data_IF_629641862420
#
_entry.id   IF_629641862420
#
_cell.length_a   1.000
_cell.length_b   1.000
_cell.length_c   1.000
_cell.angle_alpha   90.00
_cell.angle_beta   90.00
_cell.angle_gamma   90.00
#
_symmetry.space_group_name_H-M   'P 1'
#
loop_
_entity.id
_entity.type
_entity.pdbx_description
1 polymer ?
#
# COMPACT_ATOMS: atom_id res chain seq x y z
N UNK A 1 32.00 -22.64 -4.81
CA UNK A 1 31.69 -22.30 -5.79
C UNK A 1 32.27 -21.16 -6.18
N UNK A 2 32.56 -19.99 -5.05
CA UNK A 2 32.39 -18.40 -5.57
C UNK A 2 34.04 -18.45 -6.35
N UNK A 3 35.11 -19.52 -5.87
CA UNK A 3 36.63 -19.06 -6.57
C UNK A 3 36.54 -19.69 -8.12
N UNK A 4 35.42 -21.01 -8.11
CA UNK A 4 35.40 -21.54 -9.03
C UNK A 4 35.05 -20.72 -10.47
N UNK A 5 33.65 -19.65 -10.13
CA UNK A 5 33.12 -18.76 -11.17
C UNK A 5 34.29 -17.90 -11.35
N UNK A 6 34.87 -17.35 -10.23
CA UNK A 6 35.70 -16.19 -10.67
C UNK A 6 37.09 -16.62 -11.43
N UNK A 7 37.70 -18.29 -11.31
CA UNK A 7 38.55 -17.98 -12.44
C UNK A 7 38.15 -18.85 -13.59
N UNK A 8 36.74 -19.28 -13.83
CA UNK A 8 36.39 -19.64 -15.32
C UNK A 8 35.47 -17.86 -16.17
N UNK A 9 35.27 -17.16 -15.29
CA UNK A 9 35.28 -15.80 -15.06
C UNK A 9 36.31 -14.98 -15.98
N UNK A 10 37.75 -15.08 -15.09
CA UNK A 10 38.79 -14.72 -15.25
C UNK A 10 39.57 -14.82 -16.74
N UNK A 11 39.11 -15.57 -17.37
CA UNK A 11 39.25 -16.16 -18.69
C UNK A 11 38.76 -15.09 -19.84
N UNK A 12 37.70 -14.21 -19.49
CA UNK A 12 36.73 -13.55 -20.49
C UNK A 12 37.11 -12.07 -19.98
N UNK A 13 37.34 -11.95 -19.09
CA UNK A 13 38.20 -10.73 -18.00
C UNK A 13 39.20 -10.50 -18.55
N UNK A 14 40.10 -11.18 -19.10
CA UNK A 14 41.20 -11.09 -19.65
C UNK A 14 41.44 -11.05 -21.31
N UNK A 15 40.55 -9.72 -21.83
CA UNK A 15 40.70 -9.31 -23.00
C UNK A 15 41.59 -8.71 -22.98
N UNK A 16 41.86 -8.79 -24.30
CA UNK A 16 43.51 -7.95 -24.67
C UNK A 16 43.62 -6.60 -24.75
N UNK A 17 44.04 -5.60 -24.07
CA UNK A 17 44.10 -4.11 -24.16
C UNK A 17 43.98 -3.73 -25.08
N UNK A 18 44.63 -4.15 -26.73
CA UNK A 18 44.44 -3.75 -27.52
C UNK A 18 43.31 -3.68 -27.92
N UNK A 19 41.96 -4.46 -27.52
CA UNK A 19 41.07 -4.99 -28.60
C UNK A 19 39.64 -3.81 -27.35
N UNK A 20 40.07 -3.59 -26.32
CA UNK A 20 39.39 -2.86 -25.45
C UNK A 20 40.27 -1.00 -25.36
N UNK A 21 41.37 -1.07 -26.45
CA UNK A 21 41.28 0.41 -27.06
C UNK A 21 41.15 0.66 -27.88
N UNK A 22 40.49 -0.51 -28.84
CA UNK A 22 40.11 0.08 -30.01
C UNK A 22 38.58 0.19 -30.27
N UNK A 23 37.95 -0.53 -29.43
CA UNK A 23 36.47 -0.61 -29.03
C UNK A 23 36.20 1.23 -29.37
N UNK A 24 36.74 1.96 -28.11
CA UNK A 24 36.29 3.13 -27.94
C UNK A 24 37.08 3.78 -29.34
N UNK A 25 37.15 3.56 -30.22
CA UNK A 25 37.45 4.12 -31.33
C UNK A 25 37.01 3.91 -32.94
N UNK A 26 36.39 2.65 -32.92
CA UNK A 26 35.73 2.06 -33.93
C UNK A 26 34.58 0.84 -33.23
N UNK A 27 33.45 0.90 -33.87
CA UNK A 27 32.46 0.01 -33.58
C UNK A 27 32.62 -1.26 -35.05
N UNK A 28 33.36 -2.17 -33.88
CA UNK A 28 34.45 -3.24 -34.76
C UNK A 28 33.10 -4.43 -34.27
N UNK A 29 32.64 -5.00 -35.71
CA UNK A 29 31.68 -6.15 -35.84
C UNK A 29 32.43 -7.20 -34.86
N UNK A 30 31.32 -7.98 -34.06
CA UNK A 30 31.64 -8.88 -33.31
C UNK A 30 32.12 -9.93 -33.76
N UNK A 31 33.41 -10.53 -33.54
CA UNK A 31 34.34 -11.83 -34.54
C UNK A 31 33.67 -12.64 -33.57
N UNK A 32 34.00 -13.82 -34.91
CA UNK A 32 33.25 -15.17 -34.69
C UNK A 32 34.12 -15.43 -33.49
N UNK A 33 35.17 -15.46 -33.14
CA UNK A 33 36.56 -15.93 -32.45
C UNK A 33 35.92 -15.80 -30.81
N UNK A 34 34.94 -14.33 -30.16
CA UNK A 34 34.57 -14.36 -29.35
C UNK A 34 32.82 -15.01 -28.84
N UNK A 35 32.27 -15.25 -29.75
CA UNK A 35 31.03 -16.20 -29.86
C UNK A 35 31.43 -17.14 -29.57
N UNK A 36 32.52 -18.08 -29.40
CA UNK A 36 33.37 -19.56 -29.33
C UNK A 36 33.92 -19.44 -28.21
N UNK A 37 34.51 -18.48 -27.46
CA UNK A 37 35.07 -18.28 -25.62
C UNK A 37 33.97 -18.06 -25.32
N UNK A 38 32.57 -16.86 -25.71
CA UNK A 38 31.84 -17.12 -24.68
C UNK A 38 30.79 -18.30 -24.50
N UNK A 39 30.54 -19.13 -25.37
CA UNK A 39 30.24 -20.69 -25.35
C UNK A 39 30.54 -21.69 -24.32
N UNK A 40 31.95 -21.68 -24.55
CA UNK A 40 33.07 -22.27 -23.48
C UNK A 40 32.79 -21.79 -22.35
N UNK A 41 32.57 -20.69 -22.25
CA UNK A 41 32.92 -20.45 -20.76
C UNK A 41 31.21 -20.31 -19.90
N UNK A 42 30.25 -20.30 -20.89
CA UNK A 42 28.52 -20.78 -20.92
C UNK A 42 28.57 -21.94 -20.15
N UNK A 43 29.04 -22.85 -21.30
CA UNK A 43 28.80 -24.34 -21.03
C UNK A 43 29.84 -25.12 -19.77
N UNK A 44 30.90 -24.42 -19.02
CA UNK A 44 31.31 -24.65 -17.97
C UNK A 44 30.59 -23.98 -16.61
N UNK A 45 29.97 -22.83 -17.27
CA UNK A 45 29.68 -22.53 -15.97
C UNK A 45 28.07 -22.96 -15.89
N UNK A 46 27.52 -23.62 -16.82
CA UNK A 46 26.38 -24.31 -16.82
C UNK A 46 26.76 -25.50 -15.85
N UNK A 47 28.04 -26.40 -16.22
CA UNK A 47 28.65 -27.44 -15.46
C UNK A 47 28.20 -27.70 -14.11
N UNK A 48 29.17 -26.31 -13.51
CA UNK A 48 29.34 -25.23 -12.30
C UNK A 48 27.67 -25.45 -11.44
N UNK A 49 26.81 -25.13 -12.20
CA UNK A 49 25.93 -24.79 -11.34
C UNK A 49 24.84 -26.26 -11.44
N UNK A 50 24.65 -27.05 -12.52
CA UNK A 50 24.67 -29.05 -12.25
C UNK A 50 25.01 -29.20 -10.93
N UNK A 51 26.84 -29.37 -10.83
CA UNK A 51 27.41 -29.81 -9.85
C UNK A 51 27.11 -29.70 -8.43
N UNK A 52 26.84 -28.13 -7.92
CA UNK A 52 26.58 -27.59 -7.07
C UNK A 52 24.92 -27.68 -6.69
N UNK A 53 24.19 -27.74 -7.47
CA UNK A 53 22.77 -28.12 -6.99
C UNK A 53 22.54 -29.39 -6.83
N UNK A 54 23.81 -30.30 -8.05
CA UNK A 54 23.41 -32.13 -7.50
C UNK A 54 24.09 -32.28 -5.70
N UNK A 55 24.99 -31.48 -5.62
CA UNK A 55 25.51 -31.88 -4.57
C UNK A 55 24.95 -31.10 -2.85
N UNK A 56 24.43 -30.03 -3.33
CA UNK A 56 23.49 -29.35 -2.77
C UNK A 56 22.22 -30.31 -2.26
N UNK A 57 21.69 -31.08 -3.15
CA UNK A 57 20.56 -32.02 -3.13
C UNK A 57 20.57 -33.46 -2.14
N UNK A 58 22.18 -33.82 -2.77
CA UNK A 58 22.74 -35.08 -2.16
C UNK A 58 23.02 -35.11 -0.65
N UNK A 59 23.39 -33.61 -0.57
CA UNK A 59 23.70 -33.25 0.91
C UNK A 59 22.30 -33.34 2.18
N UNK A 60 21.11 -32.48 1.49
CA UNK A 60 19.90 -32.82 2.27
C UNK A 60 19.24 -34.23 2.16
N UNK A 61 19.17 -34.66 1.46
CA UNK A 61 18.96 -36.34 1.56
C UNK A 61 19.63 -36.91 2.65
N UNK A 62 21.29 -36.85 2.40
CA UNK A 62 21.76 -37.13 3.90
C UNK A 62 21.05 -36.58 5.08
N UNK A 63 21.19 -35.81 5.42
CA UNK A 63 20.74 -34.75 6.47
C UNK A 63 19.36 -35.76 6.56
N UNK A 64 17.82 -35.21 5.81
CA UNK A 64 16.58 -36.10 5.80
C UNK A 64 16.71 -37.50 6.75
N UNK A 65 18.06 -38.54 5.66
CA UNK A 65 18.19 -39.91 6.87
C UNK A 65 18.58 -39.83 8.14
N UNK A 66 19.66 -39.00 8.11
CA UNK A 66 20.28 -39.11 9.78
C UNK A 66 19.29 -38.56 10.68
N UNK A 67 18.23 -37.73 10.43
CA UNK A 67 17.32 -37.06 11.03
C UNK A 67 16.09 -38.50 11.69
N UNK A 68 16.29 -39.55 11.05
CA UNK A 68 14.84 -40.44 10.90
C UNK A 68 15.45 -41.61 11.59
N UNK A 69 16.37 -41.19 12.71
CA UNK A 69 16.65 -42.26 13.15
C UNK A 69 16.46 -42.47 14.89
N UNK A 70 15.63 -41.49 15.40
CA UNK A 70 15.14 -41.86 16.67
C UNK A 70 13.64 -41.71 17.05
N UNK A 71 13.42 -42.76 17.43
CA UNK A 71 12.02 -43.16 18.13
C UNK A 71 11.09 -44.39 17.04
N UNK A 72 11.15 -45.45 17.77
CA UNK A 72 9.82 -46.60 17.55
C UNK A 72 9.61 -46.55 19.37
N UNK A 73 8.52 -46.21 19.66
CA UNK A 73 7.53 -46.81 20.50
C UNK A 73 5.87 -46.19 20.20
N UNK A 74 5.10 -47.38 19.61
CA UNK A 74 3.30 -47.40 19.79
C UNK A 74 2.40 -46.05 20.25
N UNK A 75 1.76 -46.48 19.31
CA UNK A 75 -0.36 -46.84 19.18
C UNK A 75 -0.57 -46.22 18.08
N UNK A 76 -1.77 -46.87 17.82
CA UNK A 76 -2.71 -47.08 16.41
C UNK A 76 -3.99 -45.93 16.62
N UNK A 77 -4.37 -45.85 15.78
CA UNK A 77 -6.32 -45.53 15.41
C UNK A 77 -6.22 -44.53 15.40
N UNK A 78 -7.31 -43.41 14.63
CA UNK A 78 -7.59 -43.56 13.75
C UNK A 78 -8.33 -42.22 12.81
N UNK A 79 -8.46 -41.62 11.78
CA UNK A 79 -9.08 -40.70 10.70
C UNK A 79 -8.28 -40.44 9.75
N UNK A 80 -9.05 -39.77 8.31
CA UNK A 80 -8.42 -40.18 7.38
C UNK A 80 -7.71 -38.57 6.85
N UNK A 81 -6.29 -38.22 6.62
CA UNK A 81 -5.97 -37.07 5.93
C UNK A 81 -5.38 -37.75 4.55
N UNK A 82 -5.66 -37.02 3.56
CA UNK A 82 -5.20 -37.04 2.03
C UNK A 82 -3.96 -36.96 2.30
N UNK A 83 -2.89 -36.91 1.25
CA UNK A 83 -1.50 -36.90 1.30
C UNK A 83 -1.37 -35.43 0.62
N UNK A 84 -1.21 -34.77 1.15
CA UNK A 84 -0.13 -33.61 0.83
C UNK A 84 1.48 -34.17 0.26
N UNK A 85 1.41 -33.13 -1.08
CA UNK A 85 2.56 -34.04 -1.92
C UNK A 85 4.12 -33.07 -1.24
N UNK A 86 4.92 -34.06 -0.91
CA UNK A 86 6.31 -33.70 -0.23
C UNK A 86 7.97 -33.14 -1.43
N UNK A 87 7.07 -32.15 -1.84
CA UNK A 87 7.93 -31.87 -3.11
C UNK A 87 8.75 -30.69 -2.98
N UNK A 88 8.13 -29.91 -1.54
CA UNK A 88 8.77 -28.48 -1.51
C UNK A 88 10.32 -28.16 -1.30
N UNK A 89 11.29 -29.31 -0.73
CA UNK A 89 12.44 -29.12 -0.28
C UNK A 89 13.52 -29.72 -0.91
N UNK A 90 13.50 -29.88 -2.43
CA UNK A 90 14.34 -30.19 -3.28
C UNK A 90 14.51 -28.62 -4.39
N UNK A 91 13.30 -27.65 -4.63
CA UNK A 91 13.34 -26.57 -4.70
C UNK A 91 14.04 -25.76 -4.43
N UNK A 92 13.70 -25.42 -2.98
CA UNK A 92 14.43 -24.42 -2.19
C UNK A 92 16.21 -24.65 -2.38
N UNK A 93 16.24 -25.32 -2.44
CA UNK A 93 17.93 -25.93 -1.99
C UNK A 93 18.59 -25.47 -3.33
N UNK A 94 18.37 -25.84 -4.79
CA UNK A 94 18.89 -25.47 -5.77
C UNK A 94 18.62 -23.78 -5.85
N UNK A 95 17.37 -22.95 -5.44
CA UNK A 95 17.29 -21.59 -5.74
C UNK A 95 18.19 -21.31 -4.77
N UNK A 96 18.57 -21.87 -3.66
CA UNK A 96 19.88 -21.20 -2.76
C UNK A 96 21.19 -21.13 -3.68
N UNK A 97 21.27 -22.07 -4.32
CA UNK A 97 22.90 -22.38 -4.81
C UNK A 97 22.81 -21.73 -6.31
N UNK A 98 21.73 -21.86 -6.62
CA UNK A 98 21.37 -20.17 -7.84
C UNK A 98 21.74 -18.98 -7.30
N UNK A 99 20.82 -19.07 -6.23
CA UNK A 99 21.00 -17.14 -6.02
C UNK A 99 22.64 -16.71 -5.40
N UNK A 100 23.59 -17.94 -4.64
CA UNK A 100 24.83 -17.63 -4.39
C UNK A 100 25.29 -17.58 -5.60
N UNK A 101 25.21 -18.21 -6.58
CA UNK A 101 26.46 -18.37 -8.17
C UNK A 101 26.21 -17.06 -8.74
N UNK A 102 25.12 -16.50 -8.82
CA UNK A 102 24.60 -15.11 -9.30
C UNK A 102 24.78 -14.08 -8.70
N UNK A 103 24.81 -14.02 -7.06
CA UNK A 103 25.75 -13.28 -6.52
C UNK A 103 26.79 -12.79 -6.64
N UNK A 104 27.40 -13.81 -6.72
CA UNK A 104 29.05 -13.97 -7.36
C UNK A 104 29.19 -13.66 -8.76
N UNK A 105 28.54 -13.85 -9.90
CA UNK A 105 28.66 -13.16 -10.76
C UNK A 105 28.53 -11.41 -10.55
N UNK A 106 27.53 -10.93 -10.10
CA UNK A 106 26.89 -9.78 -10.02
C UNK A 106 28.01 -8.94 -8.83
N UNK A 107 28.50 -9.61 -7.97
CA UNK A 107 29.58 -9.01 -7.10
C UNK A 107 30.92 -8.19 -8.51
N UNK A 108 31.11 -9.83 -9.22
CA UNK A 108 32.11 -9.09 -10.38
C UNK A 108 31.44 -8.31 -11.51
N UNK A 109 30.89 -8.12 -12.07
CA UNK A 109 29.84 -7.60 -12.71
C UNK A 109 30.09 -5.81 -11.94
N UNK A 110 29.69 -5.62 -10.67
CA UNK A 110 29.87 -4.65 -9.51
C UNK A 110 31.40 -4.00 -9.31
N UNK A 111 32.41 -4.45 -9.71
CA UNK A 111 33.58 -4.40 -9.75
C UNK A 111 34.60 -3.51 -10.85
N UNK A 112 33.54 -3.89 -12.17
CA UNK A 112 33.85 -3.80 -13.55
C UNK A 112 33.52 -2.08 -13.73
N UNK A 113 34.98 -1.38 -13.98
CA UNK A 113 34.64 -0.01 -14.65
C UNK A 113 34.72 0.19 -16.18
N UNK A 114 35.03 -1.04 -16.43
CA UNK A 114 34.77 -0.47 -18.06
C UNK A 114 33.29 -1.52 -18.95
N UNK A 115 32.63 -0.39 -19.71
CA UNK A 115 31.16 -0.93 -19.62
C UNK A 115 31.12 -2.41 -20.90
N UNK A 116 31.87 -2.55 -21.84
CA UNK A 116 32.54 -3.92 -22.33
C UNK A 116 32.76 -4.95 -21.64
N UNK A 117 33.44 -5.23 -20.66
CA UNK A 117 33.24 -6.13 -19.29
C UNK A 117 32.10 -6.58 -18.88
N UNK A 118 31.62 -5.40 -18.31
CA UNK A 118 30.04 -5.48 -17.64
C UNK A 118 28.94 -6.00 -18.82
N UNK A 119 29.00 -5.26 -19.87
CA UNK A 119 27.98 -6.03 -20.57
C UNK A 119 28.66 -7.43 -21.23
N UNK A 120 29.59 -8.27 -21.63
CA UNK A 120 30.17 -9.34 -21.87
C UNK A 120 29.65 -10.46 -20.64
N UNK A 121 30.00 -9.86 -19.35
CA UNK A 121 29.13 -10.68 -18.06
C UNK A 121 27.51 -10.44 -18.10
N UNK A 122 26.74 -9.66 -18.56
CA UNK A 122 25.47 -9.41 -18.64
C UNK A 122 24.54 -10.29 -19.71
N UNK A 123 25.67 -10.67 -21.12
CA UNK A 123 25.61 -11.73 -22.05
C UNK A 123 25.39 -13.03 -21.63
N UNK A 124 26.60 -13.19 -20.72
CA UNK A 124 26.92 -14.17 -20.42
C UNK A 124 25.38 -14.88 -19.23
N UNK A 125 25.48 -13.91 -18.39
CA UNK A 125 24.05 -13.97 -17.60
C UNK A 125 22.69 -14.25 -18.98
N UNK A 126 22.85 -13.73 -19.49
CA UNK A 126 21.48 -13.79 -20.79
C UNK A 126 21.74 -15.06 -21.22
N UNK A 127 22.87 -15.38 -21.69
CA UNK A 127 22.70 -17.10 -22.14
C UNK A 127 22.60 -17.66 -21.29
N UNK A 128 23.21 -18.04 -19.84
CA UNK A 128 22.53 -18.69 -18.89
C UNK A 128 20.88 -19.20 -18.72
N UNK A 129 20.19 -17.77 -19.28
CA UNK A 129 18.71 -17.95 -18.73
C UNK A 129 18.29 -18.26 -19.74
N UNK A 130 18.84 -18.31 -21.08
CA UNK A 130 18.56 -18.98 -22.54
C UNK A 130 18.64 -20.63 -22.41
N UNK A 131 19.69 -21.09 -21.69
CA UNK A 131 19.53 -22.18 -21.32
C UNK A 131 18.89 -22.64 -20.12
N UNK A 132 18.07 -22.33 -19.50
CA UNK A 132 17.06 -22.69 -18.57
C UNK A 132 17.79 -22.90 -17.33
N UNK A 133 19.29 -22.45 -17.71
CA UNK A 133 20.12 -22.88 -16.05
C UNK A 133 19.93 -22.02 -14.55
N UNK A 134 19.20 -20.62 -14.95
CA UNK A 134 18.76 -20.02 -13.76
C UNK A 134 17.59 -19.23 -14.12
N UNK A 135 16.77 -18.84 -13.05
CA UNK A 135 15.52 -18.72 -13.21
C UNK A 135 15.73 -17.30 -13.14
N UNK A 136 15.40 -16.09 -14.47
CA UNK A 136 15.19 -14.69 -14.44
C UNK A 136 14.65 -14.13 -13.10
N UNK A 137 13.84 -14.01 -12.54
CA UNK A 137 13.83 -13.52 -11.04
C UNK A 137 14.65 -13.24 -9.97
N UNK A 138 15.67 -14.80 -9.89
CA UNK A 138 16.50 -14.83 -8.79
C UNK A 138 17.76 -13.74 -9.63
N UNK A 139 18.14 -13.90 -11.17
CA UNK A 139 18.84 -12.58 -11.84
C UNK A 139 18.57 -11.40 -11.58
N UNK A 140 16.94 -11.00 -11.47
CA UNK A 140 16.79 -9.58 -11.43
C UNK A 140 16.75 -9.45 -9.71
N UNK A 141 16.29 -9.73 -8.93
CA UNK A 141 16.74 -10.02 -7.89
C UNK A 141 17.69 -9.73 -6.91
N UNK A 142 18.32 -10.62 -7.48
CA UNK A 142 20.14 -10.21 -7.08
C UNK A 142 20.94 -8.88 -7.22
N UNK A 143 20.37 -8.96 -8.47
CA UNK A 143 21.19 -7.46 -9.25
C UNK A 143 20.43 -6.40 -8.86
N UNK A 144 19.10 -6.20 -8.28
CA UNK A 144 18.38 -4.75 -7.94
C UNK A 144 19.20 -5.02 -6.02
N UNK A 145 18.96 -5.84 -5.27
CA UNK A 145 19.44 -5.91 -3.89
C UNK A 145 21.19 -5.89 -4.14
N UNK A 146 21.92 -5.26 -4.81
CA UNK A 146 23.23 -5.55 -4.72
C UNK A 146 23.69 -4.03 -4.03
N UNK A 147 24.28 -4.00 -2.92
CA UNK A 147 24.52 -2.91 -2.00
C UNK A 147 25.43 -2.31 -3.32
N UNK A 148 26.19 -2.36 -4.11
CA UNK A 148 26.76 -1.34 -5.17
C UNK A 148 26.33 -0.67 -6.23
N UNK A 149 24.77 -1.08 -6.26
CA UNK A 149 23.54 -0.41 -7.04
C UNK A 149 22.96 0.62 -6.66
N UNK A 150 24.42 1.56 -6.53
CA UNK A 150 24.30 3.01 -6.61
C UNK A 150 24.71 3.97 -8.11
N UNK A 151 24.20 5.64 -8.40
CA UNK A 151 24.06 6.22 -8.89
C UNK A 151 25.68 6.33 -9.04
N UNK A 152 26.53 6.16 -8.24
CA UNK A 152 27.63 6.67 -8.59
C UNK A 152 28.78 5.63 -9.39
N UNK A 153 28.23 4.57 -9.41
CA UNK A 153 28.64 2.89 -10.15
C UNK A 153 27.59 3.09 -11.84
N UNK A 154 28.20 4.14 -12.38
CA UNK A 154 27.23 4.19 -13.76
C UNK A 154 27.31 3.32 -14.73
N UNK A 155 28.62 2.29 -14.96
CA UNK A 155 28.15 1.19 -15.77
C UNK A 155 27.81 0.11 -15.23
N UNK A 156 27.85 -0.21 -13.84
CA UNK A 156 26.82 -1.01 -13.28
C UNK A 156 25.47 -1.13 -13.25
N UNK A 157 25.27 0.38 -13.18
CA UNK A 157 23.67 0.70 -12.86
C UNK A 157 22.90 0.40 -14.53
N UNK A 158 24.02 0.99 -15.79
CA UNK A 158 23.42 0.97 -16.71
C UNK A 158 23.07 -0.57 -17.32
N UNK A 159 24.00 -1.45 -17.34
CA UNK A 159 24.49 -3.05 -17.39
C UNK A 159 23.11 -3.70 -16.33
N UNK A 160 22.62 -3.35 -15.10
CA UNK A 160 22.09 -4.45 -14.13
C UNK A 160 20.65 -3.26 -15.27
N UNK A 161 20.00 -2.32 -15.66
CA UNK A 161 18.60 -1.73 -15.72
C UNK A 161 18.61 -2.50 -17.45
N UNK A 162 19.54 -2.43 -18.12
CA UNK A 162 19.26 -2.95 -19.49
C UNK A 162 19.17 -4.39 -19.71
N UNK A 163 19.88 -5.19 -18.45
CA UNK A 163 19.66 -6.59 -18.35
C UNK A 163 18.25 -7.06 -18.03
N UNK A 164 18.08 -6.16 -16.79
CA UNK A 164 16.61 -6.83 -16.38
C UNK A 164 15.51 -6.41 -17.44
N UNK A 165 15.15 -5.41 -18.39
CA UNK A 165 14.66 -5.04 -19.22
C UNK A 165 14.82 -5.93 -20.00
N UNK A 166 15.26 -7.39 -20.79
CA UNK A 166 15.50 -7.54 -21.60
C UNK A 166 14.99 -9.18 -21.10
N UNK A 167 15.22 -9.65 -19.53
CA UNK A 167 14.63 -10.78 -18.67
C UNK A 167 13.64 -11.18 -18.19
N UNK A 168 13.06 -9.74 -18.06
CA UNK A 168 11.61 -9.63 -17.09
C UNK A 168 10.53 -10.13 -17.96
N UNK A 169 10.58 -10.81 -18.90
CA UNK A 169 9.73 -11.18 -19.58
C UNK A 169 9.47 -12.28 -19.30
N UNK A 170 10.47 -12.91 -18.89
CA UNK A 170 10.70 -14.44 -18.31
C UNK A 170 10.36 -14.78 -16.64
N UNK A 171 9.58 -13.45 -15.90
CA UNK A 171 9.18 -13.30 -14.76
C UNK A 171 8.22 -13.45 -14.64
N UNK A 172 7.61 -14.30 -13.31
CA UNK A 172 6.05 -14.34 -13.06
C UNK A 172 5.58 -13.36 -12.38
N UNK A 173 3.83 -12.58 -12.85
CA UNK A 173 3.69 -11.53 -12.25
C UNK A 173 4.05 -11.09 -10.88
N UNK A 174 4.25 -11.90 -9.81
CA UNK A 174 4.33 -11.37 -8.49
C UNK A 174 5.78 -11.20 -8.48
N UNK A 175 6.85 -11.81 -9.09
CA UNK A 175 8.22 -11.57 -9.07
C UNK A 175 8.50 -10.17 -9.86
N UNK A 176 7.54 -9.87 -10.71
CA UNK A 176 7.45 -8.62 -11.57
C UNK A 176 6.57 -7.56 -10.72
N UNK A 177 6.00 -7.89 -9.39
CA UNK A 177 5.58 -6.75 -8.62
C UNK A 177 6.70 -6.30 -7.65
N UNK A 178 7.42 -7.76 -6.99
CA UNK A 178 8.84 -7.28 -6.15
C UNK A 178 9.84 -6.41 -6.99
N UNK A 179 10.25 -6.82 -8.17
CA UNK A 179 11.08 -6.18 -8.85
C UNK A 179 10.61 -4.80 -8.99
N UNK A 180 9.36 -4.02 -9.23
CA UNK A 180 9.11 -2.98 -9.66
C UNK A 180 9.09 -2.04 -8.49
N UNK A 181 8.70 -2.82 -7.23
CA UNK A 181 9.32 -2.13 -6.03
C UNK A 181 10.43 -1.90 -5.57
N UNK A 182 11.43 -2.92 -5.83
CA UNK A 182 12.64 -2.25 -6.01
C UNK A 182 13.36 -1.49 -7.18
N UNK A 183 12.67 -1.40 -8.13
CA UNK A 183 13.05 -0.05 -8.97
C UNK A 183 13.12 0.89 -8.33
N UNK A 184 11.47 0.97 -7.66
CA UNK A 184 11.11 1.99 -7.07
C UNK A 184 11.53 2.76 -5.80
N UNK A 185 12.37 1.36 -4.76
CA UNK A 185 12.97 1.64 -4.18
C UNK A 185 14.57 2.63 -4.52
N UNK A 186 15.11 1.88 -5.61
CA UNK A 186 16.72 2.28 -6.26
C UNK A 186 16.43 4.08 -6.36
N UNK A 187 14.48 3.99 -7.34
CA UNK A 187 14.61 5.72 -8.30
C UNK A 187 15.15 6.85 -7.22
N UNK A 188 14.63 6.36 -5.59
CA UNK A 188 15.22 7.07 -4.59
C UNK A 188 16.24 7.36 -4.34
N UNK A 189 17.23 7.22 -4.65
CA UNK A 189 18.89 6.96 -4.06
C UNK A 189 19.41 8.07 -5.09
N UNK A 190 18.38 8.27 -6.50
CA UNK A 190 18.63 9.56 -7.12
C UNK A 190 18.60 10.48 -6.54
N UNK A 191 19.66 11.60 -6.87
CA UNK A 191 19.14 13.13 -6.43
C UNK A 191 18.04 13.91 -6.86
N UNK A 192 17.39 14.56 -6.51
CA UNK A 192 16.38 15.65 -6.73
C UNK A 192 16.64 16.20 -8.77
N UNK A 193 18.06 16.73 -8.05
CA UNK A 193 18.62 17.46 -8.95
C UNK A 193 20.29 16.95 -9.88
N UNK A 194 19.25 16.09 -10.95
CA UNK A 194 19.77 15.27 -11.67
C UNK A 194 21.10 15.81 -12.56
N UNK A 195 22.29 15.74 -12.56
CA UNK A 195 23.26 15.84 -13.32
C UNK A 195 23.32 15.66 -14.58
N UNK A 196 23.72 16.37 -15.76
CA UNK A 196 23.50 16.05 -17.12
C UNK A 196 24.40 14.35 -17.59
N UNK A 197 25.04 14.04 -16.61
CA UNK A 197 25.92 12.36 -16.74
C UNK A 197 24.89 11.57 -16.11
N UNK A 198 24.09 12.03 -15.26
CA UNK A 198 22.86 10.77 -14.51
C UNK A 198 22.00 11.06 -14.99
N UNK A 199 21.67 11.44 -16.47
CA UNK A 199 20.17 11.27 -16.98
C UNK A 199 20.16 9.90 -17.87
N UNK A 200 20.69 9.27 -18.30
CA UNK A 200 21.01 8.04 -19.28
C UNK A 200 20.45 6.84 -17.48
N UNK A 201 21.19 7.53 -16.70
CA UNK A 201 21.03 6.40 -15.78
C UNK A 201 18.98 5.74 -15.18
N UNK A 202 18.83 7.60 -15.12
CA UNK A 202 17.24 7.87 -15.00
C UNK A 202 16.78 7.04 -16.01
N UNK A 203 17.04 7.09 -17.18
CA UNK A 203 16.32 6.76 -18.69
C UNK A 203 16.33 5.38 -18.62
N UNK A 204 17.36 4.70 -18.15
CA UNK A 204 17.19 2.93 -18.01
C UNK A 204 16.71 2.51 -17.26
N UNK A 205 16.30 3.12 -15.71
CA UNK A 205 15.30 2.87 -14.98
C UNK A 205 14.16 2.95 -15.41
N UNK A 206 13.38 4.35 -16.08
CA UNK A 206 12.35 4.50 -16.56
C UNK A 206 12.00 3.61 -18.05
N UNK A 207 12.50 3.39 -18.73
CA UNK A 207 12.97 1.83 -19.34
C UNK A 207 12.25 0.81 -18.85
N UNK A 208 12.95 0.48 -18.05
CA UNK A 208 12.12 -0.85 -17.25
C UNK A 208 10.97 -0.64 -16.96
N UNK A 209 10.03 0.54 -15.75
CA UNK A 209 9.05 0.99 -15.20
C UNK A 209 8.31 0.83 -16.40
N UNK A 210 8.37 1.86 -17.77
CA UNK A 210 7.80 2.03 -18.99
C UNK A 210 7.56 0.23 -19.28
N UNK A 211 8.20 -0.79 -19.58
CA UNK A 211 7.75 -1.68 -19.78
C UNK A 211 7.03 -2.69 -18.68
N UNK A 212 7.06 -2.03 -17.65
CA UNK A 212 6.36 -3.03 -16.58
C UNK A 212 4.93 -2.30 -16.74
N UNK A 213 4.28 -0.88 -16.69
CA UNK A 213 3.59 -0.59 -16.93
C UNK A 213 3.13 -0.36 -18.26
N UNK A 214 3.62 -1.11 -19.33
CA UNK A 214 2.59 -1.13 -20.66
C UNK A 214 1.91 -2.37 -20.25
N UNK A 215 0.57 -1.90 -20.96
CA UNK A 215 -0.64 -3.25 -21.02
C UNK A 215 -0.35 -3.62 -21.68
N UNK A 216 0.18 -3.77 -22.95
CA UNK A 216 0.44 -4.52 -24.15
C UNK A 216 1.32 -5.57 -23.55
N UNK A 217 2.46 -4.98 -22.97
CA UNK A 217 3.34 -6.67 -22.58
C UNK A 217 2.87 -7.43 -21.35
N UNK A 218 2.06 -7.07 -20.73
CA UNK A 218 1.18 -7.77 -19.86
C UNK A 218 1.79 -8.64 -19.18
N UNK A 219 2.73 -7.54 -18.43
CA UNK A 219 3.60 -8.50 -17.03
C UNK A 219 3.39 -8.46 -15.85
N UNK A 220 2.22 -7.95 -15.59
CA UNK A 220 1.82 -7.28 -14.43
C UNK A 220 0.45 -7.01 -14.49
N UNK A 221 -0.84 -8.09 -13.73
CA UNK A 221 -1.88 -7.02 -13.59
C UNK A 221 -2.02 -5.59 -13.19
N UNK A 222 -2.62 -4.81 -13.92
CA UNK A 222 -2.68 -3.04 -14.03
C UNK A 222 -3.09 -2.95 -12.26
N UNK A 223 -3.87 -3.43 -11.80
CA UNK A 223 -4.68 -3.67 -9.86
C UNK A 223 -3.71 -3.68 -9.27
N UNK A 224 -2.80 -4.42 -9.85
CA UNK A 224 -1.36 -4.96 -8.73
C UNK A 224 -0.30 -3.95 -8.60
N UNK A 225 -0.24 -2.86 -9.98
CA UNK A 225 0.51 -2.17 -9.80
C UNK A 225 -0.18 -0.70 -8.63
N UNK A 226 -0.98 -0.33 -9.37
CA UNK A 226 -1.78 0.75 -8.33
C UNK A 226 -2.08 0.94 -7.07
N UNK A 227 -2.69 -0.62 -6.80
CA UNK A 227 -2.55 -1.36 -5.29
C UNK A 227 -1.00 -1.43 -4.63
N UNK A 228 -0.13 -1.36 -5.22
CA UNK A 228 1.14 -1.18 -4.36
C UNK A 228 1.48 0.08 -4.18
N UNK A 229 1.27 1.35 -5.67
CA UNK A 229 1.49 2.37 -5.71
C UNK A 229 0.79 3.21 -4.75
N UNK A 230 -0.40 3.04 -4.32
CA UNK A 230 -1.26 3.54 -3.02
C UNK A 230 -1.44 3.01 -1.68
N UNK A 231 -0.52 2.03 -1.88
CA UNK A 231 -0.05 1.95 -0.20
C UNK A 231 1.20 2.06 -0.25
N UNK A 232 2.37 2.73 -1.01
CA UNK A 232 3.70 3.15 -1.18
C UNK A 232 3.23 4.84 -0.33
N UNK A 233 2.21 5.01 -1.35
CA UNK A 233 2.64 6.90 -1.51
C UNK A 233 0.47 6.80 -1.59
N UNK A 234 0.22 7.15 -0.40
CA UNK A 234 -1.68 7.33 -0.32
C UNK A 234 -1.88 8.54 -0.77
N UNK A 235 -1.00 9.61 -1.09
CA UNK A 235 -1.87 10.79 -1.01
C UNK A 235 -1.13 11.69 -2.30
N UNK A 236 -0.11 11.07 -3.11
CA UNK A 236 0.23 11.15 -4.41
C UNK A 236 1.26 12.57 -4.62
N UNK A 237 1.64 12.54 -3.07
CA UNK A 237 2.74 13.67 -3.62
C UNK A 237 4.19 13.54 -3.21
N UNK A 238 4.43 12.15 -2.99
CA UNK A 238 5.60 11.60 -2.57
C UNK A 238 6.32 10.65 -3.54
N UNK A 239 6.49 10.84 -4.59
CA UNK A 239 6.50 10.32 -5.75
C UNK A 239 8.50 10.02 -5.61
N UNK A 240 8.50 8.75 -5.98
CA UNK A 240 10.16 8.55 -5.61
C UNK A 240 10.83 9.55 -6.33
N UNK A 241 10.54 10.18 -7.51
CA UNK A 241 11.48 10.84 -8.19
C UNK A 241 10.56 11.70 -8.91
N UNK A 242 10.42 13.00 -9.90
CA UNK A 242 9.97 14.04 -10.77
C UNK A 242 9.90 13.51 -11.98
N UNK A 243 11.16 12.79 -12.68
CA UNK A 243 11.04 12.15 -13.79
C UNK A 243 9.92 11.01 -14.12
N UNK A 244 10.03 10.42 -12.59
CA UNK A 244 8.68 8.69 -12.72
C UNK A 244 7.47 8.77 -12.43
N UNK A 245 6.89 10.87 -12.50
CA UNK A 245 5.85 11.63 -11.36
C UNK A 245 4.86 11.39 -12.33
N UNK A 246 5.05 11.93 -13.95
CA UNK A 246 3.91 11.83 -14.82
C UNK A 246 2.89 10.69 -15.12
N UNK A 247 4.65 9.52 -15.38
CA UNK A 247 4.44 8.43 -15.30
C UNK A 247 3.31 7.42 -14.72
N UNK A 248 3.98 7.28 -13.00
CA UNK A 248 3.04 7.00 -11.71
C UNK A 248 1.56 7.14 -12.17
N UNK A 249 1.52 8.90 -12.15
CA UNK A 249 0.12 9.43 -11.99
C UNK A 249 -0.85 9.63 -12.83
N UNK A 250 -0.15 9.34 -14.17
CA UNK A 250 -0.80 9.15 -15.39
C UNK A 250 -1.59 7.37 -15.44
N UNK A 251 -0.78 6.79 -15.00
CA UNK A 251 -1.02 5.30 -14.50
C UNK A 251 -2.23 5.11 -13.68
N UNK A 252 -2.21 5.74 -12.75
CA UNK A 252 -2.89 5.26 -11.31
C UNK A 252 -4.19 6.17 -12.13
N UNK A 253 -4.36 7.30 -12.63
CA UNK A 253 -5.37 8.57 -13.14
C UNK A 253 -6.41 7.46 -14.06
N UNK A 254 -6.04 6.15 -14.87
CA UNK A 254 -6.36 5.80 -15.88
C UNK A 254 -7.17 4.60 -14.95
N UNK A 255 -7.11 4.79 -13.57
CA UNK A 255 -8.29 3.73 -12.72
C UNK A 255 -9.32 4.55 -12.16
N UNK A 256 -9.33 5.73 -12.23
CA UNK A 256 -10.37 6.87 -11.09
C UNK A 256 -12.07 6.38 -12.21
N UNK A 257 -11.73 6.07 -13.30
CA UNK A 257 -12.95 5.51 -13.75
C UNK A 257 -13.51 3.84 -12.98
N UNK A 258 -12.59 3.41 -12.35
CA UNK A 258 -12.69 1.98 -11.63
C UNK A 258 -12.86 2.11 -10.50
N UNK A 259 -12.36 3.34 -9.81
CA UNK A 259 -13.43 4.18 -8.42
C UNK A 259 -14.14 4.61 -8.68
N UNK A 260 -14.97 4.77 -9.38
CA UNK A 260 -15.81 5.91 -9.81
C UNK A 260 -17.22 4.51 -10.07
N UNK A 261 -16.72 2.74 -10.91
CA UNK A 261 -17.94 2.45 -10.81
C UNK A 261 -17.73 1.68 -9.40
N UNK A 262 -16.99 1.79 -8.41
CA UNK A 262 -17.11 0.85 -6.95
C UNK A 262 -17.38 2.03 -6.21
N UNK A 263 -17.78 3.22 -6.37
CA UNK A 263 -18.70 4.39 -5.12
C UNK A 263 -19.60 5.05 -5.96
N UNK A 264 -20.69 5.35 -4.29
CA UNK A 264 -21.91 5.91 -5.11
C UNK A 264 -21.52 7.58 -5.15
N UNK A 265 -22.42 7.89 -6.38
CA UNK A 265 -22.08 9.17 -6.61
C UNK A 265 -22.99 10.33 -5.09
N UNK A 266 -22.24 10.68 -4.98
CA UNK A 266 -22.68 11.87 -3.13
C UNK A 266 -22.85 11.32 -2.12
N UNK A 267 -21.51 9.83 -2.49
CA UNK A 267 -22.19 9.36 -0.50
C UNK A 267 -22.45 10.09 0.34
N UNK A 268 -21.11 10.64 0.66
CA UNK A 268 -21.03 11.77 1.64
C UNK A 268 -21.92 12.74 2.04
N UNK A 269 -22.80 12.83 1.23
CA UNK A 269 -23.84 13.56 0.94
C UNK A 269 -25.38 12.95 1.50
N UNK A 270 -25.34 11.66 1.13
CA UNK A 270 -26.84 11.06 1.59
C UNK A 270 -26.85 11.06 2.64
N UNK A 271 -27.92 10.26 3.42
CA UNK A 271 -28.21 10.50 4.80
C UNK A 271 -29.44 9.10 5.07
N UNK A 272 -28.94 8.52 6.25
CA UNK A 272 -30.36 7.18 6.76
C UNK A 272 -30.93 7.86 7.22
N UNK A 273 -32.04 6.75 7.38
CA UNK A 273 -32.99 6.59 8.54
C UNK A 273 -32.60 6.57 9.50
N UNK A 274 -32.47 6.73 10.51
CA UNK A 274 -32.47 6.38 11.89
C UNK A 274 -33.45 4.78 12.69
N UNK A 275 -33.21 3.72 12.62
CA UNK A 275 -34.15 2.71 12.66
C UNK A 275 -33.32 1.96 13.89
N UNK A 276 -34.32 1.62 15.13
CA UNK A 276 -34.15 1.41 16.11
C UNK A 276 -34.01 -0.21 16.24
N UNK A 277 -34.36 -0.82 15.25
CA UNK A 277 -34.37 -2.36 15.30
C UNK A 277 -32.90 -2.52 14.07
N UNK A 278 -32.04 -1.96 13.94
CA UNK A 278 -30.95 -1.95 12.57
C UNK A 278 -29.83 -2.82 12.56
N UNK A 279 -29.85 -3.86 13.46
CA UNK A 279 -28.34 -4.47 13.77
C UNK A 279 -28.30 -5.30 13.13
N UNK A 280 -29.26 -5.86 12.11
CA UNK A 280 -28.53 -6.78 10.86
C UNK A 280 -28.90 -6.26 9.99
N UNK A 281 -29.94 -5.14 9.21
CA UNK A 281 -30.03 -4.92 8.07
C UNK A 281 -28.82 -4.62 7.28
N UNK A 282 -28.76 -5.56 6.09
CA UNK A 282 -28.17 -5.29 5.19
C UNK A 282 -27.72 -4.15 4.92
N UNK A 283 -28.91 -2.80 4.73
CA UNK A 283 -28.78 -1.71 4.51
C UNK A 283 -27.40 -0.62 5.49
N UNK A 284 -26.89 -0.85 6.60
CA UNK A 284 -25.87 -0.69 7.56
C UNK A 284 -24.84 -0.81 7.33
N UNK A 285 -23.76 -2.04 6.18
CA UNK A 285 -22.88 -2.35 5.89
C UNK A 285 -22.76 -0.57 4.53
N UNK A 286 -23.52 -0.26 4.33
CA UNK A 286 -22.99 0.95 2.88
C UNK A 286 -22.73 2.37 4.32
N UNK A 287 -23.06 2.41 5.32
CA UNK A 287 -22.92 3.32 6.59
C UNK A 287 -21.81 3.22 7.28
N UNK A 288 -21.05 2.02 7.41
CA UNK A 288 -19.96 1.57 8.34
C UNK A 288 -19.30 2.36 8.40
N UNK A 289 -18.06 3.20 9.23
CA UNK A 289 -17.52 4.18 9.42
C UNK A 289 -16.39 3.19 10.20
N UNK A 290 -14.83 3.60 10.04
CA UNK A 290 -13.70 2.87 11.09
C UNK A 290 -13.79 3.97 12.01
N UNK A 291 -13.36 3.31 13.09
CA UNK A 291 -13.97 3.56 14.94
C UNK A 291 -12.74 4.88 14.96
N UNK A 292 -11.71 4.85 14.37
CA UNK A 292 -10.68 5.91 14.60
C UNK A 292 -10.30 6.53 13.75
N UNK A 293 -10.32 7.14 12.41
CA UNK A 293 -10.41 7.80 11.59
C UNK A 293 -12.10 8.11 10.81
N UNK A 294 -12.69 7.32 11.34
CA UNK A 294 -14.33 7.96 10.66
C UNK A 294 -14.52 7.99 9.61
N UNK A 295 -13.76 7.29 8.43
CA UNK A 295 -13.54 7.35 6.99
C UNK A 295 -14.73 6.03 6.91
N UNK A 296 -14.94 6.35 5.52
CA UNK A 296 -15.47 4.95 5.20
C UNK A 296 -14.66 3.64 4.53
N UNK A 297 -15.26 2.46 5.02
CA UNK A 297 -14.62 1.63 4.56
C UNK A 297 -14.50 1.03 3.08
N UNK A 298 -13.25 1.63 2.46
CA UNK A 298 -13.78 1.44 1.01
C UNK A 298 -12.92 0.08 0.46
N UNK A 299 -13.86 -0.69 -0.52
CA UNK A 299 -12.74 -2.18 -0.83
C UNK A 299 -11.49 -1.51 -1.61
N UNK A 300 -10.55 -1.84 -1.34
CA UNK A 300 -9.20 -1.71 -1.90
C UNK A 300 -8.67 -0.76 -2.22
N UNK A 301 -7.10 -0.67 -2.71
CA UNK A 301 -6.44 0.66 -2.83
C UNK A 301 -6.95 1.39 -3.89
N UNK A 302 -7.77 1.95 -4.26
CA UNK A 302 -8.04 2.27 -5.99
C UNK A 302 -8.16 4.59 -5.67
N UNK A 303 -7.89 5.07 -6.63
CA UNK A 303 -8.09 6.31 -6.68
C UNK A 303 -9.83 6.85 -6.38
N UNK A 304 -9.95 6.83 -5.26
CA UNK A 304 -11.08 7.56 -4.87
C UNK A 304 -11.34 9.00 -4.99
N UNK A 305 -12.28 9.20 -4.70
CA UNK A 305 -12.53 10.90 -4.45
C UNK A 305 -11.98 11.60 -3.00
N UNK A 306 -11.27 12.41 -3.35
CA UNK A 306 -11.31 12.73 -1.92
C UNK A 306 -12.05 13.17 -0.58
N UNK A 307 -13.32 13.93 -1.28
CA UNK A 307 -14.43 13.35 -0.13
C UNK A 307 -14.74 11.70 0.08
N UNK A 308 -14.45 10.86 -0.28
CA UNK A 308 -14.86 9.41 0.72
C UNK A 308 -13.50 8.91 1.44
N UNK A 309 -11.93 9.61 1.06
CA UNK A 309 -11.16 9.65 2.09
C UNK A 309 -11.17 10.61 2.99
N UNK A 310 -12.06 11.35 3.29
CA UNK A 310 -12.14 12.37 4.45
C UNK A 310 -13.12 11.64 5.60
N UNK A 311 -12.37 12.19 6.94
CA UNK A 311 -13.28 11.96 8.02
C UNK A 311 -14.69 12.31 7.85
N UNK A 312 -15.80 11.16 8.19
CA UNK A 312 -17.18 11.39 7.46
C UNK A 312 -18.07 11.96 9.25
N UNK A 313 -17.47 12.70 9.73
CA UNK A 313 -18.14 13.31 11.24
C UNK A 313 -19.44 14.14 11.11
N UNK A 314 -19.76 14.71 9.91
CA UNK A 314 -20.91 15.28 9.64
C UNK A 314 -22.21 13.74 9.72
N UNK A 315 -21.95 13.10 9.19
CA UNK A 315 -22.79 10.98 8.83
C UNK A 315 -23.43 11.08 10.33
N UNK A 316 -21.90 11.09 11.08
CA UNK A 316 -22.04 10.67 12.63
C UNK A 316 -22.60 11.88 13.38
N UNK A 317 -22.64 12.86 13.48
CA UNK A 317 -23.46 13.92 13.93
C UNK A 317 -25.01 13.59 13.65
N UNK A 318 -24.76 13.87 12.48
CA UNK A 318 -26.21 13.49 11.65
C UNK A 318 -27.12 12.69 12.37
N UNK A 319 -26.71 11.18 12.42
CA UNK A 319 -27.16 9.84 13.05
C UNK A 319 -27.20 10.15 14.79
N UNK A 320 -26.60 10.68 15.52
CA UNK A 320 -26.43 11.29 17.16
C UNK A 320 -27.69 11.67 17.38
N UNK A 321 -27.84 12.75 16.64
CA UNK A 321 -28.67 13.68 17.13
C UNK A 321 -30.34 13.06 16.95
N UNK A 322 -30.37 12.26 15.78
CA UNK A 322 -31.48 11.47 16.00
C UNK A 322 -32.19 11.08 17.60
N UNK A 323 -33.13 10.30 18.16
CA UNK A 323 -33.68 9.61 18.78
C UNK A 323 -33.77 8.30 18.65
N UNK A 324 -33.42 7.22 19.57
CA UNK A 324 -33.17 6.00 19.40
C UNK A 324 -31.93 6.20 18.44
N UNK A 325 -31.19 6.62 18.04
CA UNK A 325 -30.01 6.06 17.37
C UNK A 325 -29.06 5.22 18.18
N UNK A 326 -29.05 5.27 19.02
CA UNK A 326 -27.77 4.30 20.16
C UNK A 326 -27.23 2.64 19.37
N UNK A 327 -28.54 1.86 18.72
CA UNK A 327 -28.09 0.74 17.97
C UNK A 327 -27.31 0.84 16.77
N UNK A 328 -27.65 2.01 15.85
CA UNK A 328 -27.14 2.47 14.85
C UNK A 328 -25.29 3.01 14.92
N UNK A 329 -25.84 3.44 15.84
CA UNK A 329 -24.45 4.37 16.48
C UNK A 329 -23.23 3.24 16.38
N UNK A 330 -23.72 2.18 17.21
CA UNK A 330 -22.40 1.03 17.26
C UNK A 330 -22.51 0.27 15.87
N UNK A 331 -23.09 -0.04 15.15
CA UNK A 331 -23.19 -0.51 13.55
C UNK A 331 -22.24 0.37 13.14
N UNK A 332 -22.52 1.77 13.16
CA UNK A 332 -21.89 2.70 12.12
C UNK A 332 -20.73 3.14 12.18
N UNK A 333 -20.27 2.74 13.44
CA UNK A 333 -18.27 2.93 13.96
C UNK A 333 -18.26 1.48 14.16
N UNK A 334 -18.56 0.42 13.58
CA UNK A 334 -18.22 -0.79 13.59
C UNK A 334 -17.88 -1.55 15.14
N UNK A 335 -18.39 -1.38 16.04
CA UNK A 335 -17.78 -1.20 17.23
C UNK A 335 -18.74 -2.25 18.33
N UNK A 336 -18.06 -3.35 18.39
CA UNK A 336 -18.64 -4.23 19.20
C UNK A 336 -19.09 -4.26 20.65
N UNK A 337 -20.54 -4.11 21.01
CA UNK A 337 -21.51 -4.40 22.29
C UNK A 337 -20.58 -5.04 23.49
N UNK A 338 -19.77 -5.94 23.18
CA UNK A 338 -19.02 -6.87 24.11
C UNK A 338 -17.25 -6.22 24.29
N UNK A 339 -17.08 -5.23 23.03
CA UNK A 339 -15.87 -4.67 24.12
C UNK A 339 -15.69 -3.35 23.97
N UNK A 340 -15.47 -3.32 25.53
CA UNK A 340 -15.23 -1.74 26.59
C UNK A 340 -13.96 -1.56 25.66
N UNK A 341 -14.24 -0.45 24.48
CA UNK A 341 -13.46 0.07 23.65
C UNK A 341 -13.39 1.50 23.73
N UNK A 342 -12.71 2.75 24.02
CA UNK A 342 -12.56 3.75 24.34
C UNK A 342 -13.21 4.45 22.82
N UNK A 343 -13.84 5.21 22.21
CA UNK A 343 -13.80 6.02 20.89
C UNK A 343 -13.41 7.39 21.62
N UNK A 344 -11.90 7.74 20.80
CA UNK A 344 -11.84 9.15 20.80
C UNK A 344 -12.67 10.10 19.98
N UNK A 345 -12.88 9.61 18.74
CA UNK A 345 -13.46 10.33 17.65
C UNK A 345 -15.36 10.16 17.83
N UNK A 346 -15.64 9.02 18.43
CA UNK A 346 -17.03 9.55 19.11
C UNK A 346 -17.50 10.68 20.48
N UNK A 347 -16.19 10.41 20.94
CA UNK A 347 -16.14 11.41 22.45
C UNK A 347 -15.83 13.14 21.41
N UNK A 348 -15.26 13.26 20.49
CA UNK A 348 -15.02 14.59 19.50
C UNK A 348 -16.34 15.17 19.18
N UNK A 349 -17.25 14.41 18.43
CA UNK A 349 -18.68 14.63 18.07
C UNK A 349 -19.24 14.78 19.29
N UNK A 350 -19.46 14.22 20.48
CA UNK A 350 -20.34 13.81 21.43
C UNK A 350 -19.99 15.83 22.29
N UNK A 351 -18.43 16.23 22.15
CA UNK A 351 -18.51 17.82 22.33
C UNK A 351 -18.60 18.83 21.94
N UNK A 352 -19.10 18.45 20.23
CA UNK A 352 -19.08 19.28 19.56
C UNK A 352 -20.52 19.60 18.93
N UNK A 353 -21.09 18.07 19.49
CA UNK A 353 -22.91 18.29 20.03
C UNK A 353 -23.10 19.03 21.07
N UNK A 354 -22.26 19.11 21.99
CA UNK A 354 -22.98 19.91 23.34
C UNK A 354 -22.68 21.16 22.92
N UNK A 355 -21.68 21.62 22.22
CA UNK A 355 -21.52 23.05 21.86
C UNK A 355 -22.96 23.69 21.11
N UNK A 356 -22.87 22.97 19.99
CA UNK A 356 -23.69 23.04 19.20
C UNK A 356 -25.60 23.02 19.95
N UNK A 357 -25.46 22.42 20.58
CA UNK A 357 -26.96 22.60 21.92
C UNK A 357 -26.76 23.32 22.22
N UNK A 358 -25.99 24.06 22.84
CA UNK A 358 -25.33 25.21 23.83
C UNK A 358 -25.94 26.38 23.19
N UNK A 359 -25.56 26.69 21.90
CA UNK A 359 -25.31 28.04 21.19
C UNK A 359 -26.95 27.51 20.44
N UNK A 360 -27.89 26.57 20.49
CA UNK A 360 -29.19 26.58 20.17
C UNK A 360 -29.85 26.77 20.91
N UNK A 361 -29.79 26.79 22.69
CA UNK A 361 -30.31 27.10 23.69
C UNK A 361 -30.29 28.60 23.91
N UNK A 362 -28.84 29.01 23.51
CA UNK A 362 -28.39 30.69 23.71
C UNK A 362 -29.53 31.33 23.09
N UNK A 363 -29.64 30.95 21.67
CA UNK A 363 -30.50 31.55 20.53
C UNK A 363 -31.92 31.50 20.96
N UNK A 364 -32.30 30.33 21.12
CA UNK A 364 -33.96 30.41 21.56
C UNK A 364 -34.31 31.09 22.72
N UNK A 365 -33.30 31.27 24.25
CA UNK A 365 -33.51 32.16 24.84
C UNK A 365 -33.30 33.66 24.35
N UNK A 366 -32.47 34.16 23.39
CA UNK A 366 -32.66 35.18 23.02
C UNK A 366 -34.18 35.38 22.01
N UNK A 367 -34.74 34.36 21.02
CA UNK A 367 -35.98 34.43 20.40
C UNK A 367 -37.13 34.96 21.48
N UNK A 368 -36.77 34.21 22.77
CA UNK A 368 -37.95 34.19 23.63
C UNK A 368 -37.84 35.39 24.55
N UNK A 369 -37.03 35.88 24.74
CA UNK A 369 -36.76 37.19 25.43
C UNK A 369 -37.18 38.82 24.37
N UNK A 370 -36.97 38.63 23.12
CA UNK A 370 -37.40 39.13 22.18
C UNK A 370 -38.73 39.43 21.84
N UNK A 371 -39.56 38.16 21.85
CA UNK A 371 -40.79 37.73 21.69
C UNK A 371 -41.53 38.42 23.18
N UNK A 372 -40.88 38.47 24.46
CA UNK A 372 -41.79 38.91 25.51
C UNK A 372 -41.37 40.48 25.66
N UNK A 373 -40.89 41.01 24.65
CA UNK A 373 -40.56 42.67 24.72
C UNK A 373 -41.56 43.16 23.66
N UNK A 374 -41.77 42.34 22.73
CA UNK A 374 -42.46 42.54 21.77
C UNK A 374 -44.13 42.30 22.14
N UNK A 375 -44.39 41.63 22.98
CA UNK A 375 -45.40 41.47 23.50
C UNK A 375 -45.98 42.18 24.73
N UNK A 376 -45.18 42.78 25.14
CA UNK A 376 -45.10 43.60 26.18
C UNK A 376 -45.21 45.28 25.45
N UNK A 377 -44.50 45.43 24.32
CA UNK A 377 -44.87 46.70 23.52
C UNK A 377 -46.05 46.92 22.84
N UNK A 378 -46.48 45.35 22.67
CA UNK A 378 -48.11 45.69 22.11
C UNK A 378 -49.57 46.01 22.89
N UNK A 379 -48.90 45.23 24.54
CA UNK A 379 -49.76 45.39 25.54
C UNK A 379 -49.38 47.10 25.66
N UNK A 380 -48.75 47.88 25.73
CA UNK A 380 -48.77 48.87 25.67
C UNK A 380 -49.60 50.00 25.04
N UNK A 381 -49.62 49.49 23.76
CA UNK A 381 -49.98 50.26 22.25
C UNK A 381 -51.75 50.19 22.51
N UNK A 382 -52.33 48.81 23.78
CA UNK A 382 -53.48 48.42 23.51
C UNK A 382 -54.29 49.18 24.55
N UNK A 383 -53.93 50.09 25.22
CA UNK A 383 -54.32 50.98 26.54
C UNK A 383 -55.57 52.26 25.91
N UNK A 384 -55.91 51.78 24.89
CA UNK A 384 -56.89 52.84 24.53
C UNK A 384 -58.08 51.80 23.87
N UNK A 385 -59.00 51.06 24.18
CA UNK A 385 -60.34 50.71 23.69
C UNK A 385 -60.23 49.40 23.99
N UNK A 386 -61.12 49.35 25.19
CA UNK A 386 -62.16 48.13 25.45
C UNK A 386 -61.70 46.49 25.55
N UNK A 387 -61.83 45.74 26.90
CA UNK A 387 -62.44 44.36 27.53
C UNK A 387 -61.30 43.30 26.66
N UNK A 388 -60.72 42.49 27.33
CA UNK A 388 -59.75 41.18 26.67
C UNK A 388 -61.03 39.78 27.33
N UNK A 389 -60.75 38.95 26.09
CA UNK A 389 -61.07 37.83 25.53
C UNK A 389 -59.95 36.80 25.91
N UNK A 390 -59.55 36.34 27.07
CA UNK A 390 -58.66 34.97 27.49
C UNK A 390 -58.77 34.04 26.10
N UNK A 391 -58.26 34.61 25.01
CA UNK A 391 -57.13 33.81 24.07
C UNK A 391 -56.44 33.19 24.84
N UNK A 392 -56.29 31.54 24.63
CA UNK A 392 -55.24 30.54 25.32
C UNK A 392 -54.25 31.01 24.55
N UNK A 393 -53.28 30.97 25.75
CA UNK A 393 -51.47 30.74 25.80
C UNK A 393 -51.28 29.69 24.65
N UNK A 394 -51.29 29.53 23.46
CA UNK A 394 -50.29 28.85 22.73
C UNK A 394 -48.89 28.93 23.18
N UNK A 395 -48.40 28.35 24.31
CA UNK A 395 -46.90 28.17 24.74
C UNK A 395 -46.60 27.54 23.51
N UNK A 396 -45.56 28.62 22.99
CA UNK A 396 -44.49 28.17 21.61
C UNK A 396 -44.19 26.66 21.64
N UNK A 397 -44.66 25.92 20.83
CA UNK A 397 -44.22 24.11 20.91
C UNK A 397 -42.83 24.21 21.11
N UNK A 398 -42.37 23.23 22.35
CA UNK A 398 -41.57 23.31 22.57
C UNK A 398 -40.53 22.46 22.01
N UNK A 399 -39.95 23.44 21.14
CA UNK A 399 -38.95 22.54 20.13
C UNK A 399 -38.08 20.94 21.08
N UNK A 400 -38.13 19.93 21.02
CA UNK A 400 -37.91 19.35 22.03
C UNK A 400 -36.53 19.00 21.73
N UNK A 401 -36.18 19.64 23.32
CA UNK A 401 -35.06 20.02 23.54
C UNK A 401 -33.54 19.41 23.83
N UNK A 402 -32.52 19.11 22.22
CA UNK A 402 -31.91 18.83 22.42
C UNK A 402 -30.55 18.17 23.06
N UNK A 403 -30.63 19.32 24.15
CA UNK A 403 -30.16 18.56 25.34
C UNK A 403 -30.85 17.64 25.83
N UNK A 404 -31.93 17.05 26.30
CA UNK A 404 -32.52 15.86 27.24
C UNK A 404 -32.14 14.96 26.07
N UNK A 405 -31.97 14.87 24.72
CA UNK A 405 -31.99 13.69 24.41
C UNK A 405 -30.13 13.62 24.42
N UNK A 406 -29.35 13.93 24.14
CA UNK A 406 -28.16 14.38 24.33
C UNK A 406 -27.41 13.47 25.85
N UNK A 407 -28.29 14.32 26.92
CA UNK A 407 -28.29 13.68 28.14
C UNK A 407 -28.54 12.42 28.63
N UNK A 408 -29.39 11.66 27.57
CA UNK A 408 -29.48 10.17 27.56
C UNK A 408 -28.36 9.75 27.18
N UNK A 409 -28.54 9.84 25.50
CA UNK A 409 -27.18 9.38 24.90
C UNK A 409 -26.13 9.28 25.58
N UNK A 410 -25.78 10.65 26.66
CA UNK A 410 -23.95 10.76 27.03
C UNK A 410 -24.18 9.73 27.88
N UNK A 411 -25.27 9.49 28.91
CA UNK A 411 -25.16 8.99 30.11
C UNK A 411 -25.16 7.17 29.55
N UNK A 412 -25.47 6.45 28.75
CA UNK A 412 -25.39 5.20 28.11
C UNK A 412 -23.86 4.80 27.72
N UNK A 413 -23.42 6.50 26.38
CA UNK A 413 -21.60 6.47 26.11
C UNK A 413 -20.97 6.33 27.17
N UNK A 414 -21.19 6.83 28.09
CA UNK A 414 -20.27 6.69 29.35
C UNK A 414 -20.26 5.66 30.16
N UNK A 415 -21.39 5.30 30.27
CA UNK A 415 -21.57 4.05 31.68
C UNK A 415 -21.44 2.51 30.52
N UNK A 416 -21.11 2.61 29.29
CA UNK A 416 -21.23 1.63 28.12
C UNK A 416 -19.48 1.69 28.01
N UNK A 417 -18.66 2.47 28.96
CA UNK A 417 -16.90 3.13 28.30
C UNK A 417 -16.88 3.24 27.01
N UNK A 418 -17.40 3.87 26.55
CA UNK A 418 -17.16 4.22 25.26
C UNK A 418 -16.65 5.46 25.03
N UNK A 419 -16.86 6.38 26.13
CA UNK A 419 -16.38 7.65 26.12
C UNK A 419 -16.09 7.50 27.81
N UNK A 420 -15.22 8.75 27.59
CA UNK A 420 -14.62 9.41 28.83
C UNK A 420 -15.00 10.58 29.59
N UNK A 421 -15.73 10.18 30.77
CA UNK A 421 -16.54 11.70 30.86
C UNK A 421 -15.21 12.58 31.26
N UNK A 422 -14.24 12.69 32.04
CA UNK A 422 -12.95 13.68 32.35
C UNK A 422 -12.80 14.16 30.55
N UNK A 423 -12.45 13.38 30.33
CA UNK A 423 -11.93 13.72 28.46
C UNK A 423 -12.86 14.26 27.94
N UNK A 424 -14.46 13.88 28.10
CA UNK A 424 -15.16 14.71 27.33
C UNK A 424 -15.25 15.89 28.11
N UNK A 425 -15.47 16.72 29.58
CA UNK A 425 -15.43 17.38 30.31
C UNK A 425 -14.38 18.33 29.31
N UNK A 426 -12.46 18.27 29.44
CA UNK A 426 -11.96 18.73 29.29
C UNK A 426 -11.97 19.49 28.17
N UNK A 427 -12.32 18.13 26.79
CA UNK A 427 -12.98 18.89 25.66
C UNK A 427 -13.83 20.00 25.10
N UNK A 428 -14.66 20.08 26.28
CA UNK A 428 -15.88 20.70 25.96
C UNK A 428 -15.01 22.53 26.81
N UNK A 429 -14.25 22.41 27.85
CA UNK A 429 -14.14 23.44 28.35
C UNK A 429 -13.26 23.73 27.46
N UNK A 430 -11.77 23.42 26.50
CA UNK A 430 -11.67 23.53 25.84
C UNK A 430 -12.05 24.49 24.32
N UNK A 431 -12.88 23.63 23.80
CA UNK A 431 -14.23 24.41 23.06
C UNK A 431 -14.97 25.55 22.72
N UNK A 432 -15.46 25.72 24.84
CA UNK A 432 -16.25 26.94 25.16
C UNK A 432 -15.01 27.78 25.57
N UNK A 433 -13.80 27.78 25.64
CA UNK A 433 -12.87 28.61 25.75
C UNK A 433 -12.21 29.57 24.56
N UNK A 434 -12.75 29.23 23.84
CA UNK A 434 -12.52 29.43 22.25
C UNK A 434 -13.44 30.73 21.62
#
# INVERSE_FOLDING_TARGET
METKIHDILSEILKVDALQEALVNLLEVPKVEKDSGRHNNVITELQKVFTEFSEQAAAATAVAQTAAGTTNQDVSQKDGPKTPASSSGGTTEVSTRVQEQGVRTIVALMARQNNPYRANSLATVLQSLLQSNTLYAKVVCTVLLADENLTPDNEVFWMSSFLLVKKIITGVDYKGVREIMKMCLERARLLPVNLRRSQLPLMDALCDVMNLIFDRNSSLLPGYFIVNELLKLYPDYKNWPHWKLASLLTDFVDKFRRAAQMLSVVGRTKLRPIVEQSGHQSPSIHSWKLDSVTLRFQLKGALPFTPELLEPQASLLRYVLKQPYSREMVYSLIDIQKKHKQRCPALEEQMVELMVAAMEECARADQEACKAREQHLNQQQQQQQGTSPTPNALTIPEQHPCSCAHLSSLLIYFVLSQLISFPCLVQGLYEKVQR
#
